data_IF_531018347609
#
_entry.id   IF_531018347609
#
_cell.length_a   1.000
_cell.length_b   1.000
_cell.length_c   1.000
_cell.angle_alpha   90.00
_cell.angle_beta   90.00
_cell.angle_gamma   90.00
#
_symmetry.space_group_name_H-M   'P 1'
#
loop_
_entity.id
_entity.type
_entity.pdbx_description
1 polymer ?
#
# COMPACT_ATOMS: atom_id res chain seq x y z
N UNK A 1 -19.71 -18.99 -31.01
CA UNK A 1 -19.23 -17.55 -30.70
C UNK A 1 -20.59 -16.40 -30.40
N UNK A 2 -21.65 -16.95 -31.07
CA UNK A 2 -22.98 -15.66 -30.44
C UNK A 2 -23.59 -16.09 -28.98
N UNK A 3 -23.49 -17.70 -28.80
CA UNK A 3 -24.10 -17.73 -27.54
C UNK A 3 -23.08 -17.64 -26.47
N UNK A 4 -21.72 -17.18 -26.52
CA UNK A 4 -20.54 -16.22 -25.11
C UNK A 4 -21.21 -14.68 -25.30
N UNK A 5 -21.38 -14.33 -26.47
CA UNK A 5 -21.88 -12.64 -26.63
C UNK A 5 -23.23 -12.67 -26.19
N UNK A 6 -24.20 -13.25 -26.37
CA UNK A 6 -25.20 -13.51 -25.54
C UNK A 6 -25.16 -13.41 -23.80
N UNK A 7 -24.38 -14.53 -23.44
CA UNK A 7 -24.19 -14.67 -22.12
C UNK A 7 -23.39 -13.08 -21.81
N UNK A 8 -22.69 -12.73 -22.26
CA UNK A 8 -22.09 -11.33 -22.13
C UNK A 8 -23.02 -10.52 -21.58
N UNK A 9 -23.87 -10.07 -22.37
CA UNK A 9 -25.25 -9.29 -22.42
C UNK A 9 -26.01 -8.69 -21.23
N UNK A 10 -26.40 -10.22 -21.47
CA UNK A 10 -27.67 -10.83 -20.68
C UNK A 10 -26.81 -10.41 -19.04
N UNK A 11 -25.35 -10.59 -18.58
CA UNK A 11 -24.49 -10.90 -17.44
C UNK A 11 -24.61 -9.17 -17.01
N UNK A 12 -23.78 -8.26 -17.97
CA UNK A 12 -24.01 -6.85 -17.98
C UNK A 12 -25.37 -6.39 -17.57
N UNK A 13 -26.58 -6.51 -18.10
CA UNK A 13 -28.01 -6.43 -17.80
C UNK A 13 -28.20 -6.63 -16.54
N UNK A 14 -27.98 -7.53 -16.25
CA UNK A 14 -28.30 -8.10 -14.36
C UNK A 14 -27.61 -7.27 -13.35
N UNK A 15 -25.91 -7.22 -13.77
CA UNK A 15 -25.13 -6.45 -13.07
C UNK A 15 -25.86 -4.88 -12.78
N UNK A 16 -25.76 -4.00 -13.86
CA UNK A 16 -26.63 -2.86 -14.03
C UNK A 16 -27.70 -2.68 -12.89
N UNK A 17 -28.69 -3.90 -13.38
CA UNK A 17 -29.58 -4.02 -12.57
C UNK A 17 -29.30 -3.99 -10.51
N UNK A 18 -28.06 -4.61 -10.35
CA UNK A 18 -27.83 -4.65 -9.16
C UNK A 18 -27.61 -3.86 -8.62
N UNK A 19 -26.63 -3.10 -9.36
CA UNK A 19 -26.15 -1.30 -9.15
C UNK A 19 -27.16 -0.51 -9.07
N UNK A 20 -28.25 -0.36 -9.75
CA UNK A 20 -29.15 0.39 -9.16
C UNK A 20 -30.16 0.40 -8.48
N UNK A 21 -30.17 -1.13 -8.17
CA UNK A 21 -30.71 -1.50 -6.71
C UNK A 21 -30.02 -1.38 -5.31
N UNK A 22 -28.83 -0.87 -5.48
CA UNK A 22 -28.16 -0.49 -4.51
C UNK A 22 -27.30 -1.55 -3.77
N UNK A 23 -27.20 -2.48 -4.68
CA UNK A 23 -26.43 -3.66 -4.24
C UNK A 23 -25.20 -3.44 -4.24
N UNK A 24 -24.31 -2.65 -2.95
CA UNK A 24 -22.88 -2.56 -2.45
C UNK A 24 -21.86 -3.68 -2.97
N UNK A 25 -22.11 -4.99 -3.41
CA UNK A 25 -21.00 -5.63 -3.46
C UNK A 25 -20.91 -5.89 -5.33
N UNK A 26 -22.10 -5.61 -6.14
CA UNK A 26 -22.27 -5.32 -7.33
C UNK A 26 -21.27 -3.91 -7.75
N UNK A 27 -21.77 -2.94 -6.93
CA UNK A 27 -20.91 -1.77 -7.21
C UNK A 27 -19.21 -1.67 -6.97
N UNK A 28 -19.23 -2.25 -6.13
CA UNK A 28 -17.69 -3.11 -5.48
C UNK A 28 -16.83 -3.17 -7.01
N UNK A 29 -17.23 -4.79 -7.19
CA UNK A 29 -17.23 -5.02 -8.30
C UNK A 29 -17.06 -4.34 -9.75
N UNK A 30 -17.94 -3.59 -9.79
CA UNK A 30 -17.48 -2.25 -11.24
C UNK A 30 -16.30 -1.71 -10.29
N UNK A 31 -16.77 -1.01 -9.35
CA UNK A 31 -15.34 -0.38 -8.70
C UNK A 31 -13.77 -0.37 -9.45
N UNK A 32 -13.84 -1.61 -8.65
CA UNK A 32 -12.48 -2.68 -8.81
C UNK A 32 -12.34 -2.88 -9.90
N UNK A 33 -13.01 -3.48 -11.29
CA UNK A 33 -12.59 -3.13 -12.48
C UNK A 33 -12.20 -2.13 -13.00
N UNK A 34 -13.02 -1.09 -13.04
CA UNK A 34 -12.89 -0.07 -13.63
C UNK A 34 -11.50 0.56 -13.43
N UNK A 35 -11.67 1.18 -11.73
CA UNK A 35 -10.49 1.80 -11.11
C UNK A 35 -8.83 0.71 -10.92
N UNK A 36 -8.95 -0.78 -11.32
CA UNK A 36 -8.07 -1.55 -11.42
C UNK A 36 -7.65 -2.02 -9.81
N UNK A 37 -6.98 -2.75 -9.74
CA UNK A 37 -6.38 -3.70 -8.26
C UNK A 37 -4.80 -2.81 -8.49
N UNK A 38 -4.29 -2.59 -9.23
CA UNK A 38 -3.03 -2.02 -9.22
C UNK A 38 -2.70 -0.42 -9.46
N UNK A 39 -3.38 0.35 -8.70
CA UNK A 39 -3.44 1.60 -8.86
C UNK A 39 -1.53 2.55 -8.74
N UNK A 40 -0.87 2.66 -9.15
CA UNK A 40 0.27 3.07 -9.08
C UNK A 40 0.17 4.27 -8.00
N UNK A 41 0.33 3.97 -6.44
CA UNK A 41 -0.09 5.41 -5.44
C UNK A 41 1.52 5.98 -5.19
N UNK A 42 1.76 6.96 -5.97
CA UNK A 42 2.75 7.96 -5.72
C UNK A 42 2.76 8.75 -4.38
N UNK A 43 3.48 8.44 -3.24
CA UNK A 43 3.62 8.75 -2.25
C UNK A 43 4.75 9.72 -2.66
N UNK A 44 4.21 10.78 -2.12
CA UNK A 44 5.01 12.60 -2.05
C UNK A 44 6.30 12.37 -1.04
N UNK A 45 6.73 11.24 -0.91
CA UNK A 45 8.17 10.87 0.35
C UNK A 45 7.93 9.22 0.35
N UNK A 46 9.20 8.96 0.96
CA UNK A 46 9.25 7.99 1.26
C UNK A 46 8.84 7.94 3.06
N UNK A 47 8.63 8.47 3.60
CA UNK A 47 8.05 8.61 5.17
C UNK A 47 7.14 8.58 5.65
N UNK A 48 7.06 7.86 6.88
CA UNK A 48 5.42 7.40 7.60
C UNK A 48 4.46 8.78 8.10
N UNK A 49 5.05 9.63 7.63
CA UNK A 49 3.97 11.14 7.57
C UNK A 49 3.51 11.03 6.19
N UNK A 50 4.03 10.62 5.26
CA UNK A 50 3.17 10.52 3.82
C UNK A 50 2.37 9.56 3.96
N UNK A 51 2.52 8.01 4.15
CA UNK A 51 1.46 7.57 4.24
C UNK A 51 0.12 7.67 5.37
N UNK A 52 0.30 8.17 6.34
CA UNK A 52 -0.58 9.29 6.79
C UNK A 52 -1.44 10.07 6.25
N UNK A 53 -0.93 10.77 5.79
CA UNK A 53 -1.29 11.80 4.80
C UNK A 53 -2.35 11.47 3.40
N UNK A 54 -1.49 10.54 2.83
CA UNK A 54 -2.35 9.43 1.83
C UNK A 54 -3.44 8.75 2.19
N UNK A 55 -3.46 8.17 3.55
CA UNK A 55 -4.58 7.46 3.77
C UNK A 55 -5.75 8.53 4.36
N UNK A 56 -5.47 10.19 4.85
CA UNK A 56 -6.29 11.06 5.20
C UNK A 56 -7.16 11.82 4.15
N UNK A 57 -5.90 11.30 3.10
CA UNK A 57 -7.05 11.98 1.65
C UNK A 57 -7.49 11.03 1.06
N UNK A 58 -8.08 9.81 1.61
CA UNK A 58 -8.32 8.72 1.05
C UNK A 58 -7.43 7.71 -0.68
N UNK A 59 -6.46 8.74 -1.04
CA UNK A 59 -5.48 8.42 -2.36
C UNK A 59 -5.58 6.91 -1.98
N UNK A 60 -4.97 6.16 -0.51
CA UNK A 60 -4.72 4.64 -0.05
C UNK A 60 -5.98 4.03 0.73
N UNK A 61 -6.03 2.85 0.66
CA UNK A 61 -6.92 2.07 1.37
C UNK A 61 -6.78 2.09 2.96
N UNK A 62 -7.03 1.46 4.16
CA UNK A 62 -6.42 1.10 5.36
C UNK A 62 -5.71 0.17 4.89
N UNK A 63 -6.05 -0.89 4.29
CA UNK A 63 -5.09 -1.96 4.25
C UNK A 63 -3.39 -1.87 3.22
N UNK A 64 -3.59 -1.13 2.59
CA UNK A 64 -2.32 -0.40 1.63
C UNK A 64 -1.40 0.38 2.79
N UNK A 65 -2.12 1.21 3.27
CA UNK A 65 -1.63 1.87 4.33
C UNK A 65 -0.59 1.41 5.68
N UNK A 66 -1.47 -0.18 6.00
CA UNK A 66 -0.96 -1.17 6.80
C UNK A 66 0.60 -1.48 6.35
N UNK A 67 0.13 -1.88 5.28
CA UNK A 67 1.40 -2.87 4.10
C UNK A 67 2.42 -1.63 4.34
N UNK A 68 1.99 -0.43 3.53
CA UNK A 68 3.23 0.12 3.36
C UNK A 68 4.14 0.53 4.82
N UNK A 69 2.74 1.22 5.78
CA UNK A 69 3.73 1.84 6.88
C UNK A 69 4.62 0.23 7.61
N UNK A 70 4.28 -0.46 6.96
CA UNK A 70 5.28 -2.01 7.96
C UNK A 70 6.19 -2.14 7.22
N UNK A 71 6.81 -1.77 5.88
CA UNK A 71 7.28 -1.71 5.59
C UNK A 71 8.34 -0.60 6.09
N UNK A 72 7.92 0.42 5.54
CA UNK A 72 8.68 1.80 6.18
C UNK A 72 9.13 1.70 7.26
N UNK A 73 8.84 1.25 8.17
CA UNK A 73 9.17 0.69 9.25
C UNK A 73 10.30 0.20 9.69
N UNK A 74 10.31 -1.36 9.26
CA UNK A 74 11.33 -2.40 8.79
C UNK A 74 12.86 -1.58 8.06
N UNK A 75 12.19 -0.82 7.06
CA UNK A 75 13.28 0.30 6.58
C UNK A 75 14.07 0.83 8.15
N UNK A 76 13.55 1.80 8.29
CA UNK A 76 13.62 2.63 9.50
C UNK A 76 14.44 1.76 10.31
N UNK A 77 14.38 0.83 11.14
CA UNK A 77 15.02 -0.28 12.10
C UNK A 77 16.37 -0.24 11.76
N UNK A 78 16.83 -1.03 10.44
CA UNK A 78 17.25 -1.43 9.65
C UNK A 78 18.79 -0.25 9.63
N UNK A 79 18.38 1.12 9.26
CA UNK A 79 18.99 2.26 9.23
C UNK A 79 19.53 2.21 10.62
N UNK A 80 18.83 2.41 11.34
CA UNK A 80 18.56 2.82 12.85
C UNK A 80 19.93 1.52 13.48
N UNK A 81 19.60 0.58 12.92
CA UNK A 81 20.68 -0.50 13.47
C UNK A 81 21.61 0.02 12.91
N UNK A 82 22.01 0.08 11.37
CA UNK A 82 23.36 0.43 10.98
C UNK A 82 24.00 1.80 11.73
N UNK A 83 23.56 2.90 11.93
CA UNK A 83 23.78 3.91 12.68
C UNK A 83 24.31 3.16 13.32
N UNK A 84 23.59 2.53 14.78
CA UNK A 84 23.60 2.21 16.33
C UNK A 84 25.13 0.92 15.84
N UNK A 85 25.57 0.41 14.82
CA UNK A 85 26.35 -0.20 14.27
C UNK A 85 27.81 0.66 14.78
N UNK A 86 27.61 1.87 13.84
CA UNK A 86 28.70 2.55 13.23
C UNK A 86 29.41 3.57 14.61
N UNK A 87 28.39 3.62 15.09
CA UNK A 87 28.38 4.33 16.78
C UNK A 87 29.02 3.19 17.57
N UNK A 88 29.19 1.89 17.87
CA UNK A 88 29.62 1.21 17.77
C UNK A 88 31.11 1.03 18.02
N UNK A 89 31.40 0.51 16.62
CA UNK A 89 32.45 0.62 15.87
C UNK A 89 33.54 1.86 16.47
N UNK A 90 32.79 3.34 16.58
CA UNK A 90 33.57 4.58 17.06
C UNK A 90 33.57 4.42 18.17
N UNK A 91 33.08 4.08 19.30
CA UNK A 91 33.30 3.66 21.24
C UNK A 91 34.26 2.32 20.94
N UNK A 92 34.26 1.50 20.18
CA UNK A 92 34.98 0.49 20.16
C UNK A 92 36.61 0.88 19.46
N UNK A 93 37.07 1.61 18.83
CA UNK A 93 38.00 2.07 18.64
C UNK A 93 38.81 3.14 19.39
N UNK A 94 37.78 4.24 20.46
CA UNK A 94 38.44 4.85 21.35
C UNK A 94 38.83 4.20 22.21
N UNK A 95 38.13 2.89 22.76
CA UNK A 95 38.80 2.17 24.01
C UNK A 95 39.34 1.39 23.76
N UNK A 96 39.98 0.57 22.06
CA UNK A 96 41.56 0.03 22.26
C UNK A 96 42.31 1.42 21.94
N UNK A 97 42.21 2.20 21.53
CA UNK A 97 42.83 3.29 21.94
C UNK A 97 43.51 4.23 23.52
N UNK A 98 42.58 4.25 24.02
CA UNK A 98 43.01 4.58 25.33
C UNK A 98 43.51 3.50 26.12
N UNK A 99 43.91 2.37 25.96
CA UNK A 99 44.44 1.32 26.65
C UNK A 99 46.35 1.24 26.23
N UNK A 100 46.84 2.46 26.44
CA UNK A 100 48.15 2.45 26.40
C UNK A 100 48.45 3.35 27.79
#
# INVERSE_FOLDING_TARGET
MQEIKNLKDAAMTALAAQVVAGNMDAVKFILERIVGRHRMIELDGGTPADVTNALVNGEISSEEAKAIATVVEKLRRVEDLDVLAARLEELERLLKGDSL
#
